data_IF_570673421534
#
_entry.id   IF_570673421534
#
_cell.length_a   1.000
_cell.length_b   1.000
_cell.length_c   1.000
_cell.angle_alpha   90.00
_cell.angle_beta   90.00
_cell.angle_gamma   90.00
#
_symmetry.space_group_name_H-M   'P 1'
#
loop_
_entity.id
_entity.type
_entity.pdbx_description
1 polymer ?
#
# COMPACT_ATOMS: atom_id res chain seq x y z
N UNK A 1 -23.55 5.09 5.61
CA UNK A 1 -22.98 3.77 5.52
C UNK A 1 -21.29 3.95 5.48
N UNK A 2 -20.84 3.30 6.94
CA UNK A 2 -19.56 3.21 7.25
C UNK A 2 -18.80 2.30 6.64
N UNK A 3 -18.04 2.62 5.27
CA UNK A 3 -17.02 2.02 4.63
C UNK A 3 -15.96 1.63 5.76
N UNK A 4 -15.80 -0.12 5.54
CA UNK A 4 -15.21 -1.27 6.62
C UNK A 4 -14.12 -0.36 7.15
N UNK A 5 -13.36 -0.54 8.06
CA UNK A 5 -12.64 0.26 8.93
C UNK A 5 -11.07 0.02 8.94
N UNK A 6 -10.52 -0.66 7.84
CA UNK A 6 -9.58 -1.59 7.79
C UNK A 6 -9.32 -2.10 6.70
N UNK A 7 -8.06 -2.02 5.44
CA UNK A 7 -8.09 -2.85 4.57
C UNK A 7 -6.44 -3.80 5.56
N UNK A 8 -6.36 -4.97 5.09
CA UNK A 8 -5.17 -5.67 5.27
C UNK A 8 -4.48 -6.27 4.33
N UNK A 9 -3.37 -5.96 4.32
CA UNK A 9 -2.14 -6.49 2.76
C UNK A 9 -1.23 -8.11 3.60
N UNK A 10 -1.46 -8.74 3.37
CA UNK A 10 -0.45 -10.08 3.26
C UNK A 10 0.14 -10.59 2.27
N UNK A 11 1.75 -10.95 2.32
CA UNK A 11 2.49 -11.24 1.39
C UNK A 11 1.82 -12.89 1.29
N UNK A 12 2.08 -13.14 -0.37
CA UNK A 12 1.96 -14.42 -0.44
C UNK A 12 3.35 -15.46 -0.48
N UNK A 13 3.54 -16.13 0.01
CA UNK A 13 4.85 -17.79 0.14
C UNK A 13 5.18 -17.19 -1.49
N UNK A 14 6.39 -16.79 -1.93
CA UNK A 14 7.39 -17.02 -2.56
C UNK A 14 8.32 -18.25 -2.42
N UNK A 15 8.54 -19.63 -3.32
CA UNK A 15 9.43 -20.72 -2.54
C UNK A 15 10.45 -20.65 -3.26
N UNK A 16 10.60 -19.48 -3.88
CA UNK A 16 12.39 -19.46 -4.90
C UNK A 16 12.81 -17.68 -4.61
N UNK A 17 12.66 -17.37 -3.26
CA UNK A 17 13.53 -15.89 -3.30
C UNK A 17 15.15 -16.22 -3.80
N UNK A 18 15.67 -15.18 -4.20
CA UNK A 18 17.27 -14.60 -4.72
C UNK A 18 17.45 -14.29 -3.11
N UNK A 19 18.81 -14.78 -2.74
CA UNK A 19 19.17 -14.70 -1.77
C UNK A 19 19.31 -12.69 -1.62
N UNK A 20 19.78 -12.50 -0.15
CA UNK A 20 19.78 -11.39 -0.10
C UNK A 20 20.71 -10.47 -0.57
N UNK A 21 22.36 -11.80 -0.90
CA UNK A 21 23.56 -10.66 -1.44
C UNK A 21 23.02 -10.64 -3.21
N UNK A 22 22.68 -11.29 -3.27
CA UNK A 22 22.13 -11.10 -5.00
C UNK A 22 20.72 -9.94 -5.29
N UNK A 23 20.07 -9.84 -4.63
CA UNK A 23 19.15 -8.86 -4.08
C UNK A 23 19.97 -7.05 -4.11
N UNK A 24 20.61 -7.28 -3.09
CA UNK A 24 21.69 -5.78 -2.66
C UNK A 24 21.45 -4.77 -2.75
N UNK A 25 20.65 -3.65 -2.63
CA UNK A 25 20.59 -2.43 -3.24
C UNK A 25 19.90 -2.47 -4.90
N UNK A 26 19.64 -3.39 -4.88
CA UNK A 26 18.54 -3.34 -6.25
C UNK A 26 16.86 -3.10 -5.56
N UNK A 27 16.41 -2.02 -5.46
CA UNK A 27 15.06 -1.56 -4.91
C UNK A 27 13.81 -2.28 -5.19
N UNK A 28 14.35 -2.76 -6.86
CA UNK A 28 13.26 -3.79 -7.61
C UNK A 28 12.97 -4.68 -7.31
N UNK A 29 13.87 -5.45 -6.32
CA UNK A 29 14.27 -6.98 -6.18
C UNK A 29 13.46 -6.53 -4.50
N UNK A 30 13.86 -5.36 -3.67
CA UNK A 30 14.21 -5.53 -2.49
C UNK A 30 12.49 -4.16 -1.81
N UNK A 31 12.10 -3.97 -2.72
CA UNK A 31 10.84 -3.46 -2.36
C UNK A 31 9.38 -4.20 -3.25
N UNK A 32 8.33 -3.72 -2.83
CA UNK A 32 7.37 -3.84 -3.60
C UNK A 32 6.38 -2.67 -3.37
N UNK A 33 5.59 -2.28 -4.52
CA UNK A 33 4.69 -0.88 -4.40
C UNK A 33 3.24 -1.46 -4.55
N UNK A 34 2.64 -1.17 -3.67
CA UNK A 34 1.39 -1.44 -3.57
C UNK A 34 0.34 -0.20 -3.84
N UNK A 35 0.12 -0.18 -5.36
CA UNK A 35 -1.32 0.65 -5.82
C UNK A 35 -2.51 0.32 -5.14
N UNK A 36 -3.16 1.48 -4.77
CA UNK A 36 -4.82 1.41 -4.35
C UNK A 36 -5.50 2.37 -5.52
N UNK A 37 -6.44 1.60 -6.24
CA UNK A 37 -7.08 2.77 -6.90
C UNK A 37 -8.45 3.23 -5.91
N UNK A 38 -9.02 4.12 -5.37
CA UNK A 38 -10.09 4.75 -4.61
C UNK A 38 -11.27 3.76 -4.58
N UNK A 39 -12.21 4.50 -3.65
CA UNK A 39 -13.25 3.17 -3.53
C UNK A 39 -14.55 3.60 -5.07
N UNK A 40 -14.84 2.50 -5.71
CA UNK A 40 -16.02 2.47 -6.29
C UNK A 40 -17.67 3.62 -6.18
N UNK A 41 -17.49 3.32 -4.93
CA UNK A 41 -18.82 4.01 -4.05
C UNK A 41 -18.50 4.65 -3.25
N UNK A 42 -20.08 5.58 -3.38
CA UNK A 42 -19.44 6.94 -2.09
C UNK A 42 -18.53 8.14 -2.78
N UNK A 43 -17.87 8.13 -3.50
CA UNK A 43 -16.62 9.25 -3.22
C UNK A 43 -17.48 9.94 -4.21
N UNK A 44 -17.30 11.08 -4.33
CA UNK A 44 -17.46 11.89 -4.99
C UNK A 44 -16.50 12.73 -5.62
N UNK A 45 -16.24 12.90 -7.25
CA UNK A 45 -15.12 13.67 -7.60
C UNK A 45 -14.95 15.37 -6.75
N UNK A 46 -13.52 15.55 -6.24
CA UNK A 46 -12.40 15.10 -6.64
C UNK A 46 -11.89 14.15 -5.47
N UNK A 47 -12.90 13.73 -4.92
CA UNK A 47 -12.07 12.88 -3.27
C UNK A 47 -11.49 11.82 -3.89
N UNK A 48 -10.13 11.71 -3.10
CA UNK A 48 -9.33 10.47 -2.88
C UNK A 48 -8.43 10.35 -1.53
N UNK A 49 -9.98 9.59 -1.06
CA UNK A 49 -9.69 9.55 0.85
C UNK A 49 -8.56 8.63 0.52
N UNK A 50 -7.72 8.85 1.43
CA UNK A 50 -6.75 7.40 2.00
C UNK A 50 -7.47 6.81 3.08
N UNK A 51 -7.05 4.91 3.18
CA UNK A 51 -7.59 4.68 4.77
C UNK A 51 -6.88 5.47 5.88
N UNK A 52 -7.76 5.53 6.91
CA UNK A 52 -7.22 6.05 8.47
C UNK A 52 -6.37 5.53 8.79
N UNK A 53 -5.95 3.71 8.32
CA UNK A 53 -4.99 3.13 9.08
C UNK A 53 -4.31 1.87 7.55
N UNK A 54 -2.96 1.88 7.46
CA UNK A 54 -2.48 1.11 6.68
C UNK A 54 -0.86 0.85 7.36
N UNK A 55 -1.36 -0.92 8.00
CA UNK A 55 -0.22 -1.47 7.82
C UNK A 55 0.23 -2.83 7.53
N UNK A 56 1.15 -3.18 7.62
CA UNK A 56 2.20 -4.64 6.84
C UNK A 56 2.16 -5.43 7.53
N UNK A 57 1.13 -6.68 8.29
CA UNK A 57 1.30 -7.19 9.14
C UNK A 57 2.44 -8.19 8.89
N UNK A 58 3.55 -8.08 8.48
CA UNK A 58 4.88 -9.31 8.05
C UNK A 58 6.26 -8.28 9.07
N UNK A 59 5.95 -9.33 9.69
CA UNK A 59 7.63 -9.69 10.54
C UNK A 59 8.66 -9.61 9.73
N UNK A 60 9.59 -8.56 10.23
CA UNK A 60 11.02 -7.72 9.56
C UNK A 60 11.06 -6.99 8.28
N UNK A 61 9.82 -6.50 7.85
CA UNK A 61 9.41 -5.69 6.57
C UNK A 61 9.32 -4.08 7.44
N UNK A 62 9.82 -3.36 6.60
CA UNK A 62 9.54 -1.56 7.48
C UNK A 62 8.44 -0.76 5.90
N UNK A 63 7.47 -1.27 6.63
CA UNK A 63 6.49 0.00 5.40
C UNK A 63 6.64 1.36 5.88
N UNK A 64 6.99 2.23 5.13
CA UNK A 64 7.19 3.62 5.06
C UNK A 64 6.17 4.40 4.75
N UNK A 65 6.05 5.92 5.70
CA UNK A 65 5.04 6.86 4.94
C UNK A 65 4.46 6.51 4.09
N UNK A 66 2.74 6.37 4.37
CA UNK A 66 2.29 5.91 2.55
C UNK A 66 1.96 7.27 2.20
N UNK A 67 2.01 7.37 1.03
CA UNK A 67 2.13 8.56 -0.12
C UNK A 67 0.11 8.48 -0.77
N UNK A 68 -0.45 10.11 -0.83
CA UNK A 68 -1.50 9.61 -1.67
C UNK A 68 -1.54 10.59 -2.91
N UNK A 69 -1.65 10.09 -4.37
CA UNK A 69 -1.15 10.46 -5.29
C UNK A 69 -2.60 11.04 -5.93
N UNK A 70 -3.07 12.00 -6.01
CA UNK A 70 -4.46 12.63 -5.98
C UNK A 70 -4.58 14.18 -5.52
N UNK A 71 -4.98 15.18 -5.84
CA UNK A 71 -4.84 15.97 -5.42
C UNK A 71 -6.70 16.49 -5.08
N UNK A 72 -6.95 17.06 -3.52
CA UNK A 72 -8.07 17.04 -2.83
C UNK A 72 -8.53 18.72 -3.37
N UNK A 73 -9.07 19.03 -4.38
CA UNK A 73 -9.42 20.07 -4.70
C UNK A 73 -10.07 20.87 -3.27
N UNK A 74 -9.68 21.28 -2.08
CA UNK A 74 -10.33 21.94 -1.32
C UNK A 74 -11.19 22.89 -1.86
N UNK A 75 -12.86 23.23 -1.62
CA UNK A 75 -13.04 24.29 -1.89
C UNK A 75 -14.45 24.04 -0.53
#
# INVERSE_FOLDING_TARGET
SAVGNGTIFAGSSVIDLKTAATTAGDLTQMQVQVEMVGTTLGVAPPSVPMPSTINLANDGFICGEPASQGSYAVM
#
